data_IF_278285212207
#
_entry.id   IF_278285212207
#
_cell.length_a   1.000
_cell.length_b   1.000
_cell.length_c   1.000
_cell.angle_alpha   90.00
_cell.angle_beta   90.00
_cell.angle_gamma   90.00
#
_symmetry.space_group_name_H-M   'P 1'
#
loop_
_entity.id
_entity.type
_entity.pdbx_description
1 polymer ?
#
# COMPACT_ATOMS: atom_id res chain seq x y z
N UNK A 1 -63.18 1.67 11.45
CA UNK A 1 -61.84 1.66 9.99
C UNK A 1 -61.62 2.73 9.35
N UNK A 2 -60.34 2.88 9.17
CA UNK A 2 -59.50 4.19 8.43
C UNK A 2 -59.34 5.58 9.55
N UNK A 3 -58.65 6.19 10.06
CA UNK A 3 -57.16 6.61 9.72
C UNK A 3 -57.51 7.93 8.60
N UNK A 4 -56.88 9.13 9.80
CA UNK A 4 -56.03 9.92 9.49
C UNK A 4 -56.64 11.10 8.57
N UNK A 5 -56.00 12.34 9.22
CA UNK A 5 -56.02 13.67 8.40
C UNK A 5 -55.46 14.64 8.96
N UNK A 6 -54.15 14.32 9.60
CA UNK A 6 -53.21 15.66 9.79
C UNK A 6 -52.50 16.48 8.88
N UNK A 7 -52.79 17.73 8.63
CA UNK A 7 -51.70 18.24 7.50
C UNK A 7 -51.74 19.93 8.06
N UNK A 8 -50.38 19.64 8.67
CA UNK A 8 -49.91 21.39 7.99
C UNK A 8 -49.16 21.94 9.42
N UNK A 9 -48.39 22.92 9.50
CA UNK A 9 -47.01 22.85 8.29
C UNK A 9 -45.77 23.52 9.04
N UNK A 10 -45.07 23.61 7.66
CA UNK A 10 -43.69 24.79 8.02
C UNK A 10 -42.52 23.95 9.04
N UNK A 11 -41.72 23.22 8.65
CA UNK A 11 -40.22 24.04 9.05
C UNK A 11 -39.32 23.60 8.17
N UNK A 12 -39.55 23.85 7.37
CA UNK A 12 -38.39 24.18 6.09
C UNK A 12 -37.44 24.96 6.19
N UNK A 13 -35.61 24.28 5.55
CA UNK A 13 -34.57 25.46 5.71
C UNK A 13 -34.16 25.56 7.39
N UNK A 14 -33.31 24.65 8.10
CA UNK A 14 -31.62 25.23 8.29
C UNK A 14 -31.39 23.85 9.36
N UNK A 15 -31.03 23.18 8.05
CA UNK A 15 -29.70 22.12 8.33
C UNK A 15 -28.87 21.40 6.92
N UNK A 16 -28.25 22.49 5.98
CA UNK A 16 -27.11 21.01 5.36
C UNK A 16 -26.69 22.23 4.75
N UNK A 17 -25.79 23.34 5.75
CA UNK A 17 -24.36 23.72 5.36
C UNK A 17 -23.26 22.69 5.58
N UNK A 18 -23.03 21.20 4.98
CA UNK A 18 -22.45 20.31 5.08
C UNK A 18 -21.39 20.99 4.61
N UNK A 19 -19.98 21.57 5.31
CA UNK A 19 -19.30 21.99 5.34
C UNK A 19 -18.54 20.47 4.35
N UNK A 20 -18.37 20.97 3.49
CA UNK A 20 -17.49 20.92 2.07
C UNK A 20 -15.97 21.05 2.53
N UNK A 21 -15.39 20.59 3.41
CA UNK A 21 -13.77 20.75 3.43
C UNK A 21 -13.53 20.35 2.46
N UNK A 22 -12.93 20.36 1.58
CA UNK A 22 -12.25 20.18 0.43
C UNK A 22 -11.65 19.14 0.74
N UNK A 23 -11.73 17.58 -0.02
CA UNK A 23 -10.28 16.89 0.38
C UNK A 23 -9.67 17.14 -0.57
N UNK A 24 -8.43 17.73 0.51
CA UNK A 24 -7.28 18.02 -0.73
C UNK A 24 -6.40 16.75 -1.05
N UNK A 25 -6.99 16.25 -2.23
CA UNK A 25 -6.48 15.41 -3.19
C UNK A 25 -4.98 15.42 -2.94
N UNK A 26 -4.49 14.22 -2.30
CA UNK A 26 -2.90 14.04 -2.06
C UNK A 26 -2.44 13.94 -3.82
N UNK A 27 -1.18 15.28 -3.31
CA UNK A 27 -0.92 15.39 -4.52
C UNK A 27 0.46 14.23 -4.61
N UNK A 28 0.31 13.33 -5.30
CA UNK A 28 1.39 12.10 -4.97
C UNK A 28 2.21 12.00 -6.52
N UNK A 29 1.71 12.92 -7.05
CA UNK A 29 3.04 12.97 -8.33
C UNK A 29 4.05 13.66 -8.16
N UNK A 30 4.39 14.64 -6.80
CA UNK A 30 5.29 15.29 -6.70
C UNK A 30 6.49 14.09 -6.01
N UNK A 31 5.99 12.99 -5.70
CA UNK A 31 6.75 11.51 -4.99
C UNK A 31 7.60 11.49 -6.28
N UNK A 32 9.15 10.83 -5.70
CA UNK A 32 10.03 9.92 -6.41
C UNK A 32 8.96 8.46 -7.05
N UNK A 33 9.09 7.92 -7.79
CA UNK A 33 8.37 6.89 -8.27
C UNK A 33 9.39 5.94 -9.13
N UNK A 34 8.86 4.59 -9.12
CA UNK A 34 10.02 3.60 -9.65
C UNK A 34 8.35 2.50 -10.33
N UNK A 35 8.86 2.16 -11.47
CA UNK A 35 8.31 0.93 -12.41
C UNK A 35 8.58 -0.39 -11.16
N UNK A 36 7.50 -1.07 -11.14
CA UNK A 36 7.35 -2.43 -10.34
C UNK A 36 6.50 -3.04 -10.88
N UNK A 37 6.83 -4.41 -10.86
CA UNK A 37 5.74 -5.89 -10.59
C UNK A 37 4.94 -6.03 -9.64
N UNK A 38 3.91 -6.02 -9.18
CA UNK A 38 3.17 -6.35 -8.14
C UNK A 38 2.33 -7.50 -8.12
N UNK A 39 2.67 -8.47 -7.20
CA UNK A 39 2.00 -9.41 -6.50
C UNK A 39 1.27 -9.38 -5.41
N UNK A 40 0.56 -10.22 -5.14
CA UNK A 40 0.00 -10.49 -3.79
C UNK A 40 0.38 -11.66 -2.80
N UNK A 41 0.39 -11.72 -1.26
CA UNK A 41 0.97 -12.86 -0.94
C UNK A 41 0.09 -12.24 0.85
N UNK A 42 -0.13 -13.68 0.91
CA UNK A 42 -0.47 -13.92 2.23
C UNK A 42 0.28 -14.62 3.57
N UNK A 43 0.71 -14.08 4.59
CA UNK A 43 1.53 -14.48 5.51
C UNK A 43 1.30 -16.18 5.75
N UNK A 44 1.94 -16.93 5.57
CA UNK A 44 1.81 -18.86 5.97
C UNK A 44 1.99 -18.98 7.06
N UNK A 45 2.56 -20.01 7.86
CA UNK A 45 3.26 -20.47 8.91
C UNK A 45 4.90 -20.84 8.69
N UNK A 46 4.96 -20.90 7.49
CA UNK A 46 6.28 -21.45 7.36
C UNK A 46 7.42 -19.92 6.54
N UNK A 47 6.56 -18.93 7.28
CA UNK A 47 7.38 -17.66 6.93
C UNK A 47 8.10 -16.93 8.39
N UNK A 48 8.82 -18.33 9.18
CA UNK A 48 8.94 -18.24 10.38
C UNK A 48 10.06 -17.71 11.11
N UNK A 49 10.53 -16.86 10.06
CA UNK A 49 11.60 -15.47 10.06
C UNK A 49 11.22 -13.94 9.53
N UNK A 50 9.99 -14.03 8.65
CA UNK A 50 9.90 -12.90 8.20
C UNK A 50 9.36 -11.54 8.84
N UNK A 51 9.75 -10.44 9.02
CA UNK A 51 8.85 -9.10 9.59
C UNK A 51 6.55 -9.80 9.44
N UNK A 52 6.93 -10.35 8.40
CA UNK A 52 5.14 -10.15 8.21
C UNK A 52 4.57 -11.35 9.47
N UNK A 53 5.52 -12.30 10.36
CA UNK A 53 4.32 -12.33 11.55
C UNK A 53 4.44 -11.20 12.74
N UNK A 54 5.07 -10.38 12.76
CA UNK A 54 5.04 -9.30 13.73
C UNK A 54 4.05 -8.26 13.20
N UNK A 55 3.44 -7.97 11.87
CA UNK A 55 2.63 -7.47 11.28
C UNK A 55 1.13 -8.32 10.75
N UNK A 56 1.28 -9.34 11.10
CA UNK A 56 -0.23 -10.49 11.11
C UNK A 56 -0.16 -10.93 12.18
N UNK A 57 -1.60 -11.25 12.22
CA UNK A 57 -1.94 -11.58 13.33
C UNK A 57 -3.04 -13.14 13.14
N UNK A 58 -3.39 -14.66 13.17
CA UNK A 58 -4.08 -15.41 13.05
C UNK A 58 -4.51 -15.14 11.25
N UNK A 59 -3.78 -14.88 10.41
CA UNK A 59 -3.64 -14.59 8.93
C UNK A 59 -4.56 -13.53 8.63
N UNK A 60 -4.93 -12.39 9.37
CA UNK A 60 -5.67 -11.13 9.30
C UNK A 60 -4.13 -9.91 9.33
N UNK A 61 -4.02 -9.13 8.38
CA UNK A 61 -3.08 -8.64 8.77
C UNK A 61 -3.30 -7.43 9.74
N UNK A 62 -2.29 -6.85 10.57
CA UNK A 62 -2.38 -5.44 11.65
C UNK A 62 -2.22 -4.12 10.75
N UNK A 63 -2.22 -4.25 9.35
CA UNK A 63 -2.16 -2.87 8.80
C UNK A 63 -2.09 -3.13 7.08
N UNK A 64 -1.79 -1.67 6.71
CA UNK A 64 -1.25 -2.03 5.09
C UNK A 64 0.47 -1.94 5.04
N UNK A 65 0.61 -2.85 4.30
CA UNK A 65 1.81 -3.63 4.33
C UNK A 65 2.50 -4.31 3.34
N UNK A 66 3.35 -3.63 2.53
CA UNK A 66 4.41 -4.59 1.48
C UNK A 66 5.37 -5.12 2.02
N UNK A 67 6.18 -5.74 0.97
CA UNK A 67 7.14 -6.38 0.97
C UNK A 67 8.08 -6.17 -0.47
N UNK A 68 9.70 -5.86 -0.20
CA UNK A 68 10.23 -5.26 -1.58
C UNK A 68 11.81 -5.09 -1.12
N UNK A 69 12.88 -5.60 -2.40
CA UNK A 69 14.04 -5.81 -1.52
C UNK A 69 14.80 -4.45 -2.03
N UNK A 70 14.21 -2.92 -2.30
CA UNK A 70 14.95 -1.68 -2.60
C UNK A 70 14.79 -0.90 -1.57
N UNK A 71 14.05 -0.92 -0.64
CA UNK A 71 13.50 0.24 0.52
C UNK A 71 13.43 -0.20 1.57
N UNK A 72 14.50 0.07 2.62
CA UNK A 72 14.44 -0.11 3.91
C UNK A 72 13.12 -0.15 4.93
N UNK A 73 13.06 -1.08 5.54
CA UNK A 73 11.70 -1.25 6.21
C UNK A 73 11.07 -0.33 7.33
N UNK A 74 9.99 0.31 7.48
CA UNK A 74 9.45 1.15 7.44
C UNK A 74 9.43 2.44 7.08
N UNK A 75 9.75 2.35 5.51
CA UNK A 75 9.36 3.16 4.85
C UNK A 75 8.12 2.96 3.95
N UNK A 76 7.47 4.09 3.73
CA UNK A 76 5.93 4.60 3.15
C UNK A 76 6.02 4.52 1.74
N UNK A 77 5.08 3.98 0.94
CA UNK A 77 4.73 4.10 -0.35
C UNK A 77 3.00 3.54 -0.38
N UNK A 78 3.03 4.60 -2.17
CA UNK A 78 1.77 4.28 -2.85
C UNK A 78 1.65 3.63 -4.17
N UNK A 79 0.58 3.31 -4.14
CA UNK A 79 0.32 2.34 -5.76
C UNK A 79 -0.73 2.59 -5.92
N UNK A 80 -1.54 3.99 -6.64
CA UNK A 80 -2.74 4.98 -6.52
C UNK A 80 -3.96 3.89 -7.46
N UNK A 81 -2.94 3.61 -8.67
CA UNK A 81 -3.73 2.59 -9.49
C UNK A 81 -4.32 0.92 -8.99
N UNK A 82 -3.74 0.94 -7.91
CA UNK A 82 -4.36 -0.40 -7.02
C UNK A 82 -5.24 0.08 -5.73
N UNK A 83 -4.56 1.27 -4.59
CA UNK A 83 -5.30 1.55 -3.85
C UNK A 83 -5.61 3.13 -3.38
N UNK A 84 -6.10 3.74 -4.82
CA UNK A 84 -5.95 5.54 -4.78
C UNK A 84 -4.52 6.30 -3.68
N UNK A 85 -5.20 7.08 -2.62
CA UNK A 85 -4.43 6.83 -1.67
C UNK A 85 -3.99 6.50 -0.11
N UNK A 86 -4.02 5.38 -0.43
CA UNK A 86 -3.55 4.11 0.64
C UNK A 86 -2.41 4.14 0.62
N UNK A 87 -1.77 4.60 1.90
CA UNK A 87 -0.41 4.28 2.49
C UNK A 87 0.53 2.79 2.67
N UNK A 88 0.83 2.47 2.07
CA UNK A 88 1.77 1.14 2.48
C UNK A 88 3.11 1.20 2.99
N UNK A 89 2.96 0.62 4.47
CA UNK A 89 4.59 0.51 5.12
C UNK A 89 5.53 -0.32 4.56
N UNK A 90 6.64 -0.88 4.37
CA UNK A 90 7.28 -1.50 3.68
C UNK A 90 7.75 -2.58 5.35
N UNK A 91 7.23 -3.43 5.11
CA UNK A 91 7.33 -4.46 6.71
C UNK A 91 8.25 -5.35 6.19
N UNK A 92 8.80 -6.09 5.20
CA UNK A 92 9.77 -7.25 4.78
C UNK A 92 10.49 -6.97 3.42
N UNK A 93 11.94 -7.42 3.60
CA UNK A 93 12.28 -7.58 2.25
C UNK A 93 12.12 -8.89 1.63
N UNK A 94 11.50 -9.18 0.47
CA UNK A 94 11.37 -10.04 -0.97
C UNK A 94 12.64 -11.50 -0.55
N UNK A 95 11.83 -12.49 -0.32
CA UNK A 95 13.33 -13.27 0.05
C UNK A 95 13.94 -14.08 -1.53
N UNK A 96 13.34 -13.34 -2.57
CA UNK A 96 14.28 -13.66 -3.55
C UNK A 96 14.91 -12.29 -4.48
N UNK A 97 14.73 -12.78 -5.76
CA UNK A 97 15.69 -11.82 -6.66
C UNK A 97 14.92 -10.68 -6.30
N UNK A 98 13.78 -10.16 -5.85
CA UNK A 98 13.06 -9.07 -6.17
C UNK A 98 12.86 -8.35 -7.55
N UNK A 99 13.39 -9.28 -8.48
CA UNK A 99 13.47 -7.90 -10.17
C UNK A 99 12.57 -9.62 -10.20
N UNK A 100 11.53 -8.95 -12.02
CA UNK A 100 10.65 -9.87 -12.32
C UNK A 100 10.98 -9.24 -13.91
N UNK A 101 10.36 -9.73 -15.02
CA UNK A 101 10.50 -9.58 -16.06
C UNK A 101 8.68 -9.29 -16.78
N UNK A 102 9.25 -8.53 -17.83
CA UNK A 102 7.61 -8.01 -18.67
C UNK A 102 7.68 -7.73 -19.92
N UNK A 103 7.43 -8.62 -20.76
CA UNK A 103 7.58 -8.10 -22.48
C UNK A 103 9.23 -7.94 -22.36
N UNK A 104 9.85 -8.48 -22.01
CA UNK A 104 11.20 -8.30 -21.82
C UNK A 104 12.39 -7.36 -20.90
N UNK A 105 11.32 -6.45 -20.63
CA UNK A 105 11.99 -5.92 -19.88
C UNK A 105 12.14 -6.05 -18.34
N UNK A 106 12.95 -5.74 -17.38
CA UNK A 106 13.25 -5.70 -16.07
C UNK A 106 12.68 -4.86 -15.05
N UNK A 107 11.82 -5.77 -13.71
CA UNK A 107 11.33 -4.31 -13.10
C UNK A 107 11.30 -5.09 -11.70
N UNK A 108 11.55 -3.89 -11.05
CA UNK A 108 11.35 -4.34 -8.82
C UNK A 108 10.31 -5.31 -8.92
N UNK A 109 10.16 -6.80 -8.20
CA UNK A 109 9.07 -7.30 -7.41
C UNK A 109 8.38 -6.74 -6.37
N UNK A 110 7.28 -6.82 -5.69
CA UNK A 110 6.74 -5.80 -4.54
C UNK A 110 5.84 -6.88 -4.55
N UNK A 111 5.63 -7.65 -3.35
CA UNK A 111 4.46 -7.98 -2.65
C UNK A 111 3.80 -7.55 -1.56
N UNK A 112 1.50 -7.07 -2.35
CA UNK A 112 1.51 -6.55 -1.05
C UNK A 112 0.94 -7.60 -0.21
N UNK A 113 0.96 -7.27 1.03
CA UNK A 113 0.45 -8.20 2.13
C UNK A 113 -1.44 -8.32 1.99
N UNK A 114 -1.94 -9.08 2.13
CA UNK A 114 -3.33 -9.85 2.14
C UNK A 114 -3.81 -10.19 3.14
N UNK A 115 -5.09 -10.06 3.61
CA UNK A 115 -5.87 -11.55 4.62
C UNK A 115 -5.88 -12.28 3.96
N UNK A 116 -5.87 -13.97 4.99
CA UNK A 116 -5.73 -14.85 4.61
C UNK A 116 -7.38 -15.35 4.12
N UNK A 117 -7.57 -15.53 2.69
CA UNK A 117 -8.67 -15.97 2.25
C UNK A 117 -9.37 -14.71 1.11
N UNK A 118 -8.21 -13.53 1.13
CA UNK A 118 -8.33 -12.57 0.17
C UNK A 118 -8.19 -13.22 -1.17
N UNK A 119 -8.55 -12.60 -2.19
CA UNK A 119 -8.26 -12.84 -3.70
C UNK A 119 -6.68 -12.88 -3.55
N UNK A 120 -5.92 -13.23 -4.62
CA UNK A 120 -4.51 -13.34 -4.79
C UNK A 120 -4.47 -12.97 -6.64
N UNK A 121 -4.24 -11.57 -7.04
CA UNK A 121 -3.81 -11.64 -8.02
C UNK A 121 -2.47 -11.13 -8.00
N UNK A 122 -1.78 -12.19 -9.45
CA UNK A 122 -0.61 -11.41 -10.19
C UNK A 122 -0.72 -10.29 -10.98
N UNK A 123 -0.10 -8.35 -10.85
CA UNK A 123 -0.58 -7.76 -11.66
C UNK A 123 0.39 -8.04 -13.10
N UNK A 124 -0.27 -8.07 -14.11
CA UNK A 124 0.57 -8.90 -15.20
C UNK A 124 1.52 -7.53 -16.13
N UNK A 125 1.10 -6.39 -15.70
CA UNK A 125 2.04 -5.00 -16.35
C UNK A 125 2.32 -4.09 -14.99
N UNK A 126 3.73 -3.45 -15.77
CA UNK A 126 4.19 -2.55 -14.75
C UNK A 126 3.36 -1.35 -14.00
N UNK A 127 3.26 -1.33 -12.75
CA UNK A 127 2.45 -0.58 -12.17
C UNK A 127 3.65 0.87 -11.82
N UNK A 128 2.81 1.96 -11.31
CA UNK A 128 3.75 2.97 -10.64
C UNK A 128 3.90 2.75 -9.36
N UNK A 129 5.07 2.54 -8.31
CA UNK A 129 5.35 2.92 -6.87
C UNK A 129 5.58 4.69 -6.54
N UNK A 130 5.24 4.98 -5.86
CA UNK A 130 5.39 6.71 -5.53
C UNK A 130 5.93 6.47 -4.02
N UNK A 131 7.19 6.95 -3.75
CA UNK A 131 7.68 6.72 -2.43
C UNK A 131 7.80 7.93 -1.80
N UNK A 132 6.72 7.87 -0.68
CA UNK A 132 5.90 9.18 0.48
C UNK A 132 6.95 9.52 1.22
N UNK A 133 7.86 8.51 1.99
CA UNK A 133 9.29 8.37 3.00
C UNK A 133 9.96 7.44 2.83
N UNK A 134 11.35 7.70 2.60
CA UNK A 134 12.30 6.78 2.73
C UNK A 134 12.84 6.57 4.37
N UNK A 135 12.85 5.70 4.65
CA UNK A 135 13.25 5.45 6.09
C UNK A 135 14.83 5.11 6.03
N UNK A 136 15.56 6.27 6.24
CA UNK A 136 16.93 6.03 5.89
C UNK A 136 17.48 4.97 7.02
N UNK A 137 17.12 4.87 8.41
CA UNK A 137 17.45 4.10 9.67
C UNK A 137 16.68 2.35 9.58
N UNK A 138 16.28 2.60 8.42
CA UNK A 138 15.38 1.12 8.68
C UNK A 138 16.27 0.07 8.47
N UNK A 139 15.56 -0.90 8.76
CA UNK A 139 16.68 -2.26 8.88
C UNK A 139 16.19 -2.78 7.08
N UNK A 140 17.64 -3.26 6.94
CA UNK A 140 18.17 -3.53 5.77
C UNK A 140 18.75 -5.08 5.86
N UNK A 141 18.22 -6.35 4.97
CA UNK A 141 18.13 -7.46 4.97
C UNK A 141 19.59 -8.29 4.92
N UNK A 142 19.81 -7.48 3.78
CA UNK A 142 20.57 -7.68 2.77
C UNK A 142 21.77 -6.55 2.37
N UNK A 143 23.10 -6.78 2.00
CA UNK A 143 23.91 -5.83 1.07
C UNK A 143 22.91 -5.40 -0.21
N UNK A 144 22.34 -6.59 -1.23
CA UNK A 144 21.66 -5.67 -2.45
C UNK A 144 20.64 -4.33 -1.89
N UNK A 145 19.76 -4.31 -0.89
CA UNK A 145 18.85 -3.73 -0.70
C UNK A 145 19.53 -2.25 0.00
N UNK A 146 20.80 -2.69 0.52
CA UNK A 146 21.55 -1.42 1.11
C UNK A 146 22.36 -0.62 0.10
N UNK A 147 22.68 -1.00 -1.46
CA UNK A 147 23.48 -0.39 -2.22
C UNK A 147 21.84 0.24 -3.28
N UNK A 148 20.70 -0.72 -3.08
CA UNK A 148 19.83 0.30 -3.50
C UNK A 148 19.30 1.35 -2.86
N UNK A 149 19.54 1.38 -1.74
CA UNK A 149 18.58 2.60 -0.90
C UNK A 149 19.78 3.45 -1.32
N UNK A 150 21.16 3.09 -0.98
CA UNK A 150 21.74 4.61 -1.26
C UNK A 150 21.42 5.20 -2.75
N UNK A 151 21.01 4.52 -3.83
CA UNK A 151 20.77 5.21 -5.11
C UNK A 151 19.47 6.07 -5.08
N UNK A 152 18.50 6.18 -3.68
CA UNK A 152 17.35 6.76 -3.30
C UNK A 152 17.49 7.87 -2.37
N UNK A 153 18.54 7.80 -2.12
CA UNK A 153 19.39 9.18 -1.24
C UNK A 153 20.94 10.07 -1.72
N UNK A 154 20.33 10.39 -2.74
CA UNK A 154 22.18 10.45 -3.13
C UNK A 154 22.68 11.67 -2.37
N UNK A 155 23.28 11.32 -1.45
CA UNK A 155 24.40 12.24 -0.93
C UNK A 155 23.92 14.07 -1.02
#
# INVERSE_FOLDING_TARGET
MKITGALAPFLGLIFLAQLFVPSHAEDYARYPKVKILASTYVTHRWSATGRYRQVSKNGRRLGDFIALNFLPGGSIVMIPTLFKTTKLEVADTFGGSGRGYYKGAKYWKVDILRDKGEWIDDFDHPLDLYIVKYNKNGPVKNQQVRKNCEMFDPK
#
